data_IF_658055248976
#
_entry.id   IF_658055248976
#
_cell.length_a   1.000
_cell.length_b   1.000
_cell.length_c   1.000
_cell.angle_alpha   90.00
_cell.angle_beta   90.00
_cell.angle_gamma   90.00
#
_symmetry.space_group_name_H-M   'P 1'
#
loop_
_entity.id
_entity.type
_entity.pdbx_description
1 polymer ?
#
# COMPACT_ATOMS: atom_id res chain seq x y z
N UNK A 1 -35.28 42.88 10.23
CA UNK A 1 -36.73 42.37 9.16
C UNK A 1 -35.59 41.67 8.49
N UNK A 2 -34.79 41.04 8.16
CA UNK A 2 -35.04 39.31 8.56
C UNK A 2 -35.03 39.26 7.01
N UNK A 3 -33.65 38.08 6.64
CA UNK A 3 -33.27 37.29 7.68
C UNK A 3 -32.49 36.27 6.76
N UNK A 4 -31.80 34.67 6.76
CA UNK A 4 -31.36 33.53 6.57
C UNK A 4 -30.65 33.41 5.58
N UNK A 5 -29.03 33.55 5.64
CA UNK A 5 -28.66 32.26 5.33
C UNK A 5 -29.28 30.93 5.04
N UNK A 6 -28.39 30.23 3.69
CA UNK A 6 -28.44 29.41 3.85
C UNK A 6 -26.97 28.80 2.99
N UNK A 7 -26.28 27.87 4.17
CA UNK A 7 -25.28 27.42 4.43
C UNK A 7 -25.75 26.03 3.72
N UNK A 8 -24.77 25.94 2.35
CA UNK A 8 -24.53 24.33 1.79
C UNK A 8 -23.60 23.42 3.06
N UNK A 9 -23.81 22.80 3.68
CA UNK A 9 -23.33 22.40 4.41
C UNK A 9 -22.38 20.30 3.85
N UNK A 10 -21.91 20.66 2.58
CA UNK A 10 -21.30 19.66 2.41
C UNK A 10 -20.59 18.79 3.58
N UNK A 11 -21.70 17.96 4.04
CA UNK A 11 -20.63 16.36 4.73
C UNK A 11 -19.81 15.95 4.31
N UNK A 12 -18.54 16.33 4.66
CA UNK A 12 -17.23 15.38 3.90
C UNK A 12 -17.75 13.90 5.26
N UNK A 13 -17.89 12.90 4.34
CA UNK A 13 -17.51 11.65 5.35
C UNK A 13 -15.96 11.51 5.20
N UNK A 14 -15.23 11.63 6.05
CA UNK A 14 -13.97 10.81 6.29
C UNK A 14 -14.04 9.81 6.26
N UNK A 15 -13.49 8.99 4.97
CA UNK A 15 -12.98 7.95 5.21
C UNK A 15 -11.72 7.89 6.24
N UNK A 16 -11.41 7.72 7.60
CA UNK A 16 -10.08 7.33 8.29
C UNK A 16 -9.41 6.28 6.95
N UNK A 17 -8.46 6.53 6.07
CA UNK A 17 -7.48 5.89 5.55
C UNK A 17 -6.23 5.20 6.47
N UNK A 18 -6.20 4.25 6.97
CA UNK A 18 -5.01 3.77 7.99
C UNK A 18 -3.76 4.42 7.44
N UNK A 19 -3.50 5.01 8.16
CA UNK A 19 -1.64 5.69 7.68
C UNK A 19 -1.18 4.75 8.85
N UNK A 20 0.19 4.58 7.53
CA UNK A 20 1.00 3.53 9.00
C UNK A 20 1.93 4.46 9.27
N UNK A 21 2.00 4.18 10.42
CA UNK A 21 2.79 5.17 11.42
C UNK A 21 2.25 6.23 12.68
N UNK A 22 1.13 5.82 13.08
CA UNK A 22 0.86 6.23 14.18
C UNK A 22 1.16 5.35 15.19
N UNK A 23 1.78 5.84 16.66
CA UNK A 23 2.34 5.47 17.60
C UNK A 23 1.28 5.30 18.60
N UNK A 24 0.48 4.44 18.48
CA UNK A 24 -0.61 4.08 19.68
C UNK A 24 0.03 3.89 21.18
N UNK A 25 -0.65 4.71 21.80
CA UNK A 25 -0.01 4.54 23.40
C UNK A 25 -1.30 4.41 23.75
N UNK A 26 -1.32 3.17 25.16
CA UNK A 26 -2.23 2.64 25.57
C UNK A 26 -3.38 1.98 25.87
N UNK A 27 -3.66 1.03 26.69
CA UNK A 27 -4.10 0.24 27.67
C UNK A 27 -5.48 -0.11 26.89
N UNK A 28 -5.56 -2.14 27.10
CA UNK A 28 -6.07 -2.37 27.78
C UNK A 28 -7.48 -2.85 27.86
N UNK A 29 -8.33 -3.93 26.90
CA UNK A 29 -9.90 -3.73 27.74
C UNK A 29 -10.20 -4.92 26.69
N UNK A 30 -10.03 -6.42 27.57
CA UNK A 30 -11.19 -6.99 27.14
C UNK A 30 -12.37 -7.28 27.06
N UNK A 31 -13.57 -7.35 26.22
CA UNK A 31 -14.65 -8.23 26.40
C UNK A 31 -14.94 -8.79 24.94
N UNK A 32 -16.01 -9.52 25.13
CA UNK A 32 -16.30 -10.66 23.55
C UNK A 32 -17.94 -10.51 22.86
N UNK A 33 -18.15 -10.60 21.44
CA UNK A 33 -19.01 -10.15 21.37
C UNK A 33 -20.73 -10.52 21.48
N UNK A 34 -21.55 -9.55 21.10
CA UNK A 34 -22.64 -9.82 21.28
C UNK A 34 -23.38 -9.55 19.60
N UNK A 35 -23.80 -10.36 19.07
CA UNK A 35 -24.33 -10.49 17.57
C UNK A 35 -26.18 -10.31 18.67
N UNK A 36 -27.08 -9.87 17.79
CA UNK A 36 -28.13 -10.33 16.42
C UNK A 36 -29.07 -9.07 15.51
N UNK A 37 -28.98 -9.87 14.19
CA UNK A 37 -30.01 -9.81 13.93
C UNK A 37 -30.46 -8.44 12.72
N UNK A 38 -30.12 -8.81 11.42
CA UNK A 38 -30.96 -8.28 10.16
C UNK A 38 -32.43 -7.32 10.94
N UNK A 39 -32.54 -5.91 9.69
CA UNK A 39 -33.72 -5.98 8.99
C UNK A 39 -33.42 -5.10 7.70
N UNK A 40 -34.28 -5.30 6.11
CA UNK A 40 -33.69 -4.54 5.39
C UNK A 40 -34.49 -2.92 5.40
N UNK A 41 -33.66 -2.24 4.55
CA UNK A 41 -34.28 -2.07 2.81
C UNK A 41 -33.62 -0.54 2.61
N UNK A 42 -33.37 -1.13 1.20
CA UNK A 42 -34.12 0.41 0.31
C UNK A 42 -32.86 1.24 -0.68
N UNK A 43 -33.00 1.16 -1.95
CA UNK A 43 -32.91 2.03 -2.95
C UNK A 43 -31.40 2.19 -3.25
N UNK A 44 -30.58 2.15 -4.47
CA UNK A 44 -31.31 2.43 -5.74
C UNK A 44 -30.44 2.38 -6.74
N UNK A 45 -30.41 2.29 -7.47
CA UNK A 45 -29.59 1.77 -8.96
C UNK A 45 -29.63 3.09 -9.39
N UNK A 46 -28.56 4.06 -10.15
CA UNK A 46 -28.24 4.51 -10.81
C UNK A 46 -27.13 4.39 -12.20
N UNK A 47 -27.69 4.02 -13.06
CA UNK A 47 -26.63 3.92 -14.22
C UNK A 47 -25.43 4.64 -14.72
N UNK A 48 -24.22 3.82 -14.91
CA UNK A 48 -23.09 4.30 -16.02
C UNK A 48 -22.45 4.74 -15.71
N UNK A 49 -21.64 5.60 -15.95
CA UNK A 49 -19.86 6.49 -16.54
C UNK A 49 -19.16 5.81 -17.01
N UNK A 50 -18.68 5.38 -18.33
CA UNK A 50 -17.76 4.59 -18.92
C UNK A 50 -16.46 5.59 -18.74
N UNK A 51 -15.38 5.08 -17.96
CA UNK A 51 -13.80 6.05 -17.96
C UNK A 51 -12.99 5.48 -16.96
N UNK A 52 -12.22 5.05 -17.59
CA UNK A 52 -10.83 4.47 -17.53
C UNK A 52 -10.61 3.47 -15.56
N UNK A 53 -10.09 2.64 -16.17
CA UNK A 53 -9.78 1.35 -15.35
C UNK A 53 -8.73 1.46 -13.99
N UNK A 54 -8.47 2.67 -13.25
CA UNK A 54 -7.63 2.86 -12.17
C UNK A 54 -7.82 1.12 -11.15
N UNK A 55 -7.00 0.32 -10.75
CA UNK A 55 -7.40 -0.08 -10.25
C UNK A 55 -7.14 0.36 -9.16
N UNK A 56 -8.28 0.82 -8.13
CA UNK A 56 -8.32 1.64 -7.12
C UNK A 56 -7.63 0.22 -5.71
N UNK A 57 -6.68 0.63 -5.16
CA UNK A 57 -6.17 -0.23 -3.93
C UNK A 57 -6.72 0.00 -2.66
N UNK A 58 -8.05 0.25 -2.61
CA UNK A 58 -8.89 1.23 -0.79
C UNK A 58 -9.30 0.47 -0.13
N UNK A 59 -8.91 0.02 1.11
CA UNK A 59 -9.75 -0.80 1.63
C UNK A 59 -10.52 -0.78 2.07
N UNK A 60 -11.77 -1.54 1.85
CA UNK A 60 -13.21 -1.23 2.85
C UNK A 60 -13.47 -2.24 3.92
N UNK A 61 -13.21 -2.18 4.73
CA UNK A 61 -14.15 -2.97 5.47
C UNK A 61 -15.37 -3.62 5.63
N UNK A 62 -15.38 -4.59 6.18
CA UNK A 62 -16.38 -5.81 6.00
C UNK A 62 -17.08 -5.87 4.95
N UNK A 63 -16.69 -5.20 3.61
CA UNK A 63 -17.49 -6.10 2.03
C UNK A 63 -16.32 -6.97 1.49
N UNK A 64 -16.95 -8.66 1.84
CA UNK A 64 -16.01 -10.23 1.15
C UNK A 64 -16.29 -8.98 -0.88
N UNK A 65 -15.09 -8.72 -1.27
CA UNK A 65 -14.94 -8.35 -2.48
C UNK A 65 -15.05 -9.36 -3.01
N UNK A 66 -16.47 -9.67 -3.90
CA UNK A 66 -16.73 -10.72 -5.00
C UNK A 66 -15.95 -11.17 -5.59
N UNK A 67 -14.53 -11.98 -5.51
CA UNK A 67 -13.65 -11.76 -6.34
C UNK A 67 -12.36 -11.12 -6.68
N UNK A 68 -11.65 -10.37 -5.36
CA UNK A 68 -11.23 -9.49 -4.95
C UNK A 68 -9.33 -9.66 -5.95
N UNK A 69 -8.97 -8.91 -6.31
CA UNK A 69 -7.51 -9.29 -6.99
C UNK A 69 -6.69 -9.55 -5.48
N UNK A 70 -7.04 -8.98 -4.56
CA UNK A 70 -6.26 -9.58 -3.14
C UNK A 70 -6.88 -11.14 -2.53
N UNK A 71 -8.12 -11.89 -3.09
CA UNK A 71 -7.90 -12.78 -2.51
C UNK A 71 -7.66 -14.03 -3.53
N UNK A 72 -6.12 -14.10 -3.21
CA UNK A 72 -5.34 -15.06 -3.70
C UNK A 72 -4.59 -15.77 -2.66
N UNK A 73 -4.14 -17.25 -2.56
CA UNK A 73 -3.70 -18.08 -2.19
C UNK A 73 -2.39 -17.34 -1.54
N UNK A 74 -1.62 -17.74 -0.81
CA UNK A 74 0.17 -17.45 -0.24
C UNK A 74 0.68 -18.50 -1.33
N UNK A 75 1.67 -17.58 -2.36
CA UNK A 75 2.54 -18.38 -3.22
C UNK A 75 3.46 -17.70 -3.27
N UNK A 76 4.39 -17.78 -3.63
CA UNK A 76 5.65 -17.79 -3.66
C UNK A 76 5.67 -17.62 -5.75
N UNK A 77 5.20 -16.82 -6.39
CA UNK A 77 4.88 -17.01 -7.73
C UNK A 77 6.11 -16.61 -9.11
N UNK A 78 6.57 -16.15 -8.27
CA UNK A 78 8.02 -16.23 -9.14
C UNK A 78 8.92 -17.59 -8.82
N UNK A 79 8.58 -18.46 -8.34
CA UNK A 79 8.81 -19.52 -8.06
C UNK A 79 10.60 -20.09 -7.92
N UNK A 80 11.08 -18.58 -7.45
CA UNK A 80 12.62 -18.09 -6.81
C UNK A 80 12.70 -17.41 -5.72
N UNK A 81 13.42 -17.83 -5.02
CA UNK A 81 13.77 -16.97 -3.59
C UNK A 81 15.30 -16.25 -3.89
N UNK A 82 15.57 -15.17 -2.65
CA UNK A 82 16.34 -14.51 -2.31
C UNK A 82 17.49 -15.69 -1.65
N UNK A 83 18.61 -15.70 -1.87
CA UNK A 83 19.64 -16.78 -0.87
C UNK A 83 20.73 -15.84 -0.79
N UNK A 84 21.02 -14.77 -1.51
CA UNK A 84 22.29 -14.06 -0.62
C UNK A 84 22.54 -13.32 0.50
N UNK A 85 21.72 -14.04 1.33
CA UNK A 85 22.06 -13.32 2.30
C UNK A 85 22.03 -11.73 2.83
N UNK A 86 22.18 -11.59 4.03
CA UNK A 86 22.37 -9.94 4.36
C UNK A 86 23.55 -9.34 3.92
N UNK A 87 24.23 -9.85 2.94
CA UNK A 87 25.47 -9.31 2.23
C UNK A 87 24.99 -7.99 1.38
N UNK A 88 25.76 -6.89 1.47
CA UNK A 88 25.31 -5.64 0.87
C UNK A 88 25.09 -6.03 -0.44
N UNK A 89 23.56 -5.77 -1.08
CA UNK A 89 23.35 -5.47 -2.54
C UNK A 89 22.72 -4.85 -3.03
N UNK A 90 22.21 -4.06 -4.23
CA UNK A 90 21.28 -3.54 -4.58
C UNK A 90 19.68 -4.26 -4.38
N UNK A 91 19.96 -5.69 -4.58
CA UNK A 91 18.68 -6.53 -4.86
C UNK A 91 18.09 -6.65 -3.76
N UNK A 92 18.82 -7.02 -2.14
CA UNK A 92 18.39 -7.26 -1.40
C UNK A 92 17.04 -8.25 -1.02
N UNK A 93 16.88 -8.03 0.13
CA UNK A 93 15.67 -9.39 0.61
C UNK A 93 14.00 -8.64 0.29
N UNK A 94 13.79 -9.18 -0.97
CA UNK A 94 12.09 -9.17 -0.96
C UNK A 94 11.19 -9.12 -0.30
N UNK A 95 10.23 -8.04 0.14
CA UNK A 95 9.31 -8.72 1.05
C UNK A 95 9.40 -8.07 2.38
N UNK A 96 10.95 -8.33 3.14
CA UNK A 96 10.92 -8.17 3.90
C UNK A 96 11.11 -6.39 4.79
N UNK A 97 10.98 -6.00 6.03
CA UNK A 97 11.22 -4.64 6.27
C UNK A 97 12.34 -4.18 5.85
N UNK A 98 12.18 -3.20 5.59
CA UNK A 98 13.69 -2.38 4.49
C UNK A 98 14.12 -1.46 5.83
N UNK A 99 13.87 -0.65 6.45
CA UNK A 99 14.05 0.04 6.56
C UNK A 99 14.66 0.47 7.95
N UNK A 100 13.87 -0.83 8.68
CA UNK A 100 13.72 -1.25 9.72
C UNK A 100 15.40 -2.13 9.77
N UNK A 101 15.39 -2.96 9.08
CA UNK A 101 16.99 -3.55 9.13
C UNK A 101 18.11 -2.66 8.73
N UNK A 102 17.68 -1.61 8.14
CA UNK A 102 18.84 -0.66 7.74
C UNK A 102 19.29 0.24 8.55
N UNK A 103 18.27 0.33 9.64
CA UNK A 103 18.51 1.10 10.52
C UNK A 103 19.54 0.44 11.25
N UNK A 104 19.53 -0.63 11.81
CA UNK A 104 20.45 -0.82 12.82
C UNK A 104 21.56 -1.89 12.07
N UNK A 105 21.78 -1.46 11.03
CA UNK A 105 23.17 -1.83 9.63
C UNK A 105 24.17 -0.72 9.99
N UNK A 106 25.78 -0.88 10.64
CA UNK A 106 26.14 0.39 10.66
C UNK A 106 26.58 0.76 9.23
N UNK A 107 27.03 -0.19 8.26
CA UNK A 107 27.19 0.66 7.10
C UNK A 107 26.26 0.29 5.79
N UNK A 108 24.91 0.22 6.32
CA UNK A 108 23.63 0.13 5.29
C UNK A 108 23.54 1.83 4.82
N UNK A 109 22.66 1.82 3.32
CA UNK A 109 22.14 3.13 3.49
C UNK A 109 20.66 3.15 4.01
N UNK A 110 21.00 4.71 4.46
CA UNK A 110 19.81 5.22 4.87
C UNK A 110 18.83 5.67 3.90
N UNK A 111 17.55 5.01 4.04
CA UNK A 111 16.67 5.16 3.26
C UNK A 111 15.52 5.80 3.52
N UNK A 112 14.76 6.85 3.16
CA UNK A 112 13.69 7.24 3.25
C UNK A 112 12.67 6.81 2.65
N UNK A 113 12.46 5.96 1.79
CA UNK A 113 11.33 4.94 1.09
C UNK A 113 12.06 3.60 0.67
N UNK A 114 11.96 2.37 0.61
CA UNK A 114 12.35 1.32 0.32
C UNK A 114 10.79 0.56 1.04
N UNK A 115 10.49 -0.67 -0.73
CA UNK A 115 9.77 -1.74 -0.44
C UNK A 115 9.76 -2.62 -1.58
N UNK A 116 8.92 -2.92 -1.97
CA UNK A 116 8.86 -4.53 -2.76
C UNK A 116 8.03 -4.92 -3.41
N UNK A 117 7.91 -4.48 -5.42
CA UNK A 117 6.72 -4.52 -6.02
C UNK A 117 6.56 -6.59 -6.04
N UNK A 118 5.62 -6.63 -5.65
CA UNK A 118 5.18 -8.41 -6.04
C UNK A 118 4.29 -8.57 -7.74
N UNK A 119 4.16 -9.58 -8.20
CA UNK A 119 3.33 -10.14 -8.94
C UNK A 119 1.98 -10.34 -8.73
N UNK A 120 1.62 -10.99 -7.49
CA UNK A 120 0.69 -11.08 -6.63
C UNK A 120 0.49 -10.75 -5.18
N UNK A 121 -0.64 -10.77 -4.53
CA UNK A 121 -0.72 -9.99 -3.66
C UNK A 121 -0.60 -10.67 -2.13
N UNK A 122 -0.17 -11.81 -1.92
CA UNK A 122 0.12 -12.66 -0.60
C UNK A 122 1.39 -13.63 -1.13
N UNK A 123 2.53 -12.80 -1.67
CA UNK A 123 3.77 -13.35 -1.71
C UNK A 123 4.92 -13.44 0.09
N UNK A 124 5.11 -14.31 0.43
CA UNK A 124 5.92 -14.57 1.24
C UNK A 124 7.64 -13.47 1.47
N UNK A 125 7.73 -13.31 2.29
CA UNK A 125 9.61 -12.98 2.00
C UNK A 125 10.58 -13.62 1.72
N UNK A 126 11.25 -13.28 1.41
CA UNK A 126 12.57 -13.64 0.36
C UNK A 126 12.07 -14.13 -0.70
N UNK A 127 10.43 -14.61 -1.46
CA UNK A 127 10.28 -14.64 -2.94
C UNK A 127 10.60 -13.76 -4.06
N UNK A 128 11.26 -13.79 -4.81
CA UNK A 128 11.35 -12.67 -5.62
C UNK A 128 10.46 -12.27 -6.46
N UNK A 129 10.27 -10.38 -6.29
CA UNK A 129 9.07 -10.09 -6.88
C UNK A 129 9.18 -9.85 -7.80
N UNK A 130 8.11 -8.80 -8.74
CA UNK A 130 8.32 -8.23 -10.24
C UNK A 130 9.48 -7.90 -10.59
N UNK A 131 10.17 -8.46 -11.40
CA UNK A 131 11.22 -8.27 -12.58
C UNK A 131 11.18 -6.78 -12.98
N UNK A 132 11.45 -5.10 -12.51
CA UNK A 132 11.37 -4.05 -12.78
C UNK A 132 11.79 -3.94 -13.80
N UNK A 133 12.94 -4.63 -14.64
CA UNK A 133 13.39 -4.26 -15.56
C UNK A 133 12.97 -4.42 -17.08
N UNK A 134 12.36 -5.28 -17.28
CA UNK A 134 11.76 -5.76 -18.18
C UNK A 134 10.15 -6.21 -17.95
N UNK A 135 8.75 -5.66 -18.22
CA UNK A 135 9.03 -4.23 -18.56
C UNK A 135 9.63 -3.21 -17.77
N UNK A 136 9.92 -2.37 -17.47
CA UNK A 136 9.82 -0.95 -17.19
C UNK A 136 8.86 -1.01 -15.83
N UNK A 137 9.35 -1.38 -14.52
CA UNK A 137 8.23 -0.84 -13.44
C UNK A 137 9.02 0.14 -12.48
N UNK A 138 7.86 1.37 -12.33
CA UNK A 138 8.34 2.56 -11.21
C UNK A 138 7.58 3.00 -10.59
N UNK A 139 7.80 3.17 -9.33
CA UNK A 139 6.88 3.54 -8.14
C UNK A 139 7.37 5.04 -8.00
N UNK A 140 6.35 5.89 -8.43
CA UNK A 140 6.44 7.18 -8.42
C UNK A 140 5.78 7.37 -6.74
N UNK A 141 6.39 8.11 -5.93
CA UNK A 141 6.67 8.71 -4.54
C UNK A 141 5.99 10.35 -5.13
N UNK A 142 4.75 11.06 -4.64
CA UNK A 142 3.95 12.12 -5.08
C UNK A 142 4.18 13.14 -2.97
N UNK A 143 5.47 13.23 -2.65
CA UNK A 143 5.46 14.31 -1.14
C UNK A 143 3.85 15.11 -0.79
N UNK A 144 4.23 15.51 0.69
CA UNK A 144 3.19 16.22 0.89
C UNK A 144 3.14 17.69 -0.04
N UNK A 145 4.35 18.16 -0.45
CA UNK A 145 5.01 19.22 -1.35
C UNK A 145 4.10 19.37 -3.01
N UNK A 146 4.05 18.30 -3.37
CA UNK A 146 3.57 18.41 -4.80
C UNK A 146 4.74 17.74 -5.52
N UNK A 147 6.08 17.19 -5.02
CA UNK A 147 7.31 16.73 -5.85
C UNK A 147 7.20 15.13 -5.73
N UNK A 148 7.46 14.81 -7.29
CA UNK A 148 7.29 13.65 -7.86
C UNK A 148 9.35 13.13 -7.93
N UNK A 149 8.93 11.40 -7.30
CA UNK A 149 10.34 11.05 -7.36
C UNK A 149 9.97 9.15 -7.59
N UNK A 150 10.58 8.92 -8.97
CA UNK A 150 10.21 8.64 -9.52
C UNK A 150 11.75 7.27 -9.48
N UNK A 151 11.03 6.11 -8.74
CA UNK A 151 12.04 5.03 -8.21
C UNK A 151 11.88 3.95 -9.10
N UNK A 152 12.73 3.62 -9.27
CA UNK A 152 13.05 2.19 -10.48
C UNK A 152 12.99 0.99 -9.59
N UNK A 153 11.95 0.20 -9.61
CA UNK A 153 12.04 -1.29 -9.71
C UNK A 153 13.31 -2.08 -10.19
N UNK A 154 14.14 -2.77 -8.86
CA UNK A 154 14.92 -3.41 -9.50
C UNK A 154 14.61 -4.79 -9.98
N UNK A 155 15.68 -6.21 -10.33
CA UNK A 155 15.46 -7.40 -11.09
C UNK A 155 14.90 -8.13 -10.08
N UNK A 156 14.38 -8.07 -8.52
CA UNK A 156 14.13 -8.81 -7.57
C UNK A 156 12.53 -8.13 -6.76
N UNK A 157 12.37 -7.06 -7.31
CA UNK A 157 10.78 -6.47 -6.97
C UNK A 157 11.83 -4.71 -6.10
N UNK A 158 12.79 -4.48 -5.39
CA UNK A 158 12.78 -3.55 -4.37
C UNK A 158 13.13 -2.29 -5.39
N UNK A 159 12.62 -1.16 -4.69
CA UNK A 159 12.97 0.03 -4.91
C UNK A 159 13.57 0.51 -3.59
N UNK A 160 14.14 1.75 -3.59
CA UNK A 160 14.32 2.30 -2.72
C UNK A 160 14.60 3.97 -3.17
N UNK A 161 14.89 4.92 -2.31
CA UNK A 161 15.13 6.20 -2.07
C UNK A 161 16.14 6.85 -0.85
N UNK A 162 16.82 7.77 -0.93
CA UNK A 162 17.61 8.14 0.14
C UNK A 162 17.49 9.92 0.10
N UNK A 163 16.63 10.33 -1.25
CA UNK A 163 16.17 11.56 -1.46
C UNK A 163 15.13 12.06 0.08
N UNK A 164 15.07 13.12 0.78
CA UNK A 164 14.44 13.57 1.85
C UNK A 164 12.92 13.90 0.99
N UNK A 165 12.18 13.49 1.74
CA UNK A 165 10.46 13.24 1.31
C UNK A 165 10.05 13.84 2.35
N UNK A 166 8.72 14.95 1.75
CA UNK A 166 7.79 15.63 2.78
C UNK A 166 7.12 14.47 2.83
N UNK A 167 6.50 14.18 4.47
CA UNK A 167 5.10 13.44 4.56
C UNK A 167 4.34 14.18 4.84
N UNK A 168 2.72 13.78 4.69
CA UNK A 168 2.60 12.36 4.10
C UNK A 168 2.34 12.01 2.62
N UNK A 169 2.63 10.86 2.00
CA UNK A 169 3.29 10.67 0.72
C UNK A 169 2.34 9.91 -0.17
N UNK A 170 1.68 9.80 -1.59
CA UNK A 170 1.18 8.46 -1.81
C UNK A 170 2.12 8.01 -2.84
N UNK A 171 2.05 6.82 -3.58
CA UNK A 171 2.72 6.16 -4.12
C UNK A 171 1.93 5.47 -5.64
N UNK A 172 2.20 5.30 -6.11
CA UNK A 172 1.58 4.74 -7.69
C UNK A 172 2.62 3.67 -7.96
N UNK A 173 2.11 2.89 -8.77
CA UNK A 173 3.26 1.89 -9.36
C UNK A 173 3.06 1.56 -11.22
N UNK A 174 3.67 2.24 -11.78
CA UNK A 174 3.07 2.21 -13.42
C UNK A 174 3.96 0.95 -13.98
N UNK A 175 3.19 0.32 -15.02
CA UNK A 175 4.27 -0.48 -16.01
C UNK A 175 3.35 -0.47 -17.25
N UNK A 176 4.19 -0.42 -18.67
CA UNK A 176 3.49 -0.69 -20.09
C UNK A 176 2.23 0.43 -20.12
N UNK A 177 2.24 1.78 -19.47
CA UNK A 177 0.96 2.48 -19.43
C UNK A 177 0.21 2.15 -18.29
N UNK A 178 -0.04 0.48 -17.66
CA UNK A 178 -1.25 1.22 -17.08
C UNK A 178 -0.41 0.92 -15.10
N UNK A 179 -1.20 1.32 -14.37
CA UNK A 179 -0.91 1.91 -12.85
C UNK A 179 -2.07 1.58 -11.99
N UNK A 180 -1.54 1.39 -10.73
CA UNK A 180 -2.15 1.19 -9.46
C UNK A 180 -1.52 2.14 -8.22
N UNK A 181 -2.00 2.88 -7.77
CA UNK A 181 -1.91 3.90 -6.65
C UNK A 181 -2.60 3.30 -5.80
N UNK A 182 -2.14 4.02 -4.27
CA UNK A 182 -1.95 4.04 -2.97
C UNK A 182 -3.14 5.21 -2.60
N UNK A 183 -4.36 4.99 -2.49
CA UNK A 183 -5.79 5.72 -2.06
C UNK A 183 -5.44 6.76 -0.79
N UNK A 184 -4.62 5.53 -0.01
CA UNK A 184 -3.87 6.69 1.46
C UNK A 184 -3.18 6.86 1.42
N UNK A 185 -2.69 8.50 1.82
CA UNK A 185 -1.66 8.84 2.10
C UNK A 185 -0.68 8.63 3.31
N UNK A 186 0.57 8.29 3.47
CA UNK A 186 1.27 7.63 4.15
C UNK A 186 2.47 8.60 4.50
N UNK A 187 3.10 8.02 6.07
CA UNK A 187 3.91 8.98 6.57
C UNK A 187 5.40 7.89 6.91
N UNK A 188 5.39 6.33 6.53
CA UNK A 188 6.48 5.29 6.98
C UNK A 188 6.71 5.48 5.58
N UNK A 189 7.76 5.35 5.00
CA UNK A 189 8.90 5.08 4.19
C UNK A 189 9.58 3.47 4.04
N UNK A 190 8.67 2.79 5.26
CA UNK A 190 9.05 1.46 5.11
C UNK A 190 7.92 0.53 4.78
N UNK A 191 8.07 0.71 3.49
CA UNK A 191 6.74 -0.03 2.84
C UNK A 191 6.29 -1.26 3.00
N UNK A 192 6.97 -1.85 3.01
CA UNK A 192 6.86 -3.02 3.27
C UNK A 192 6.65 -3.83 4.95
N UNK A 193 6.24 -2.81 5.83
CA UNK A 193 5.64 -2.69 7.19
C UNK A 193 4.03 -2.70 7.39
N UNK A 194 3.88 -1.99 6.18
CA UNK A 194 2.11 -2.43 5.72
C UNK A 194 1.93 -3.47 4.50
N UNK A 195 2.53 -2.93 3.58
CA UNK A 195 2.59 -4.32 2.59
C UNK A 195 3.09 -5.82 2.76
N UNK A 196 2.93 -6.22 4.12
CA UNK A 196 3.20 -7.95 4.45
C UNK A 196 2.68 -8.31 3.59
N UNK A 197 3.09 -9.80 3.90
CA UNK A 197 2.35 -10.67 2.99
C UNK A 197 0.82 -11.08 3.26
N UNK A 198 0.29 -10.92 4.43
CA UNK A 198 -1.06 -10.74 4.68
C UNK A 198 -1.78 -9.18 4.30
N UNK A 199 -0.93 -8.65 4.38
CA UNK A 199 -0.88 -6.54 5.09
C UNK A 199 -1.17 -6.47 6.00
N UNK A 200 -0.95 -5.15 6.20
CA UNK A 200 -1.15 -4.79 8.01
C UNK A 200 -0.97 -2.98 7.67
N UNK A 201 -2.32 -2.67 8.79
CA UNK A 201 -2.90 -1.39 8.93
C UNK A 201 -3.39 -0.94 8.04
N UNK A 202 -4.52 -1.55 7.45
CA UNK A 202 -5.26 -1.39 6.51
C UNK A 202 -5.11 -1.38 5.07
N UNK A 203 -3.44 -1.92 4.27
CA UNK A 203 -3.32 -2.50 3.47
C UNK A 203 -3.55 -3.88 3.07
N UNK A 204 -4.13 -4.28 2.01
CA UNK A 204 -5.14 -5.80 1.56
C UNK A 204 -3.86 -6.64 1.41
N UNK A 205 -2.26 -6.29 1.64
CA UNK A 205 -1.29 -7.38 0.87
C UNK A 205 0.33 -6.59 0.82
N UNK A 206 0.97 -7.52 -0.46
CA UNK A 206 1.68 -6.77 -1.31
C UNK A 206 1.31 -5.44 -1.86
N UNK A 207 2.68 -4.97 -2.06
CA UNK A 207 2.29 -3.91 -3.31
C UNK A 207 2.31 -4.45 -4.87
N UNK A 208 1.29 -4.55 -5.53
CA UNK A 208 1.65 -5.33 -6.85
C UNK A 208 1.97 -4.44 -7.95
N UNK A 209 2.61 -5.03 -9.26
CA UNK A 209 2.35 -4.36 -10.16
C UNK A 209 0.82 -4.42 -10.70
N UNK A 210 0.65 -3.35 -11.75
CA UNK A 210 -0.47 -3.18 -12.38
C UNK A 210 -1.02 -4.47 -13.34
#
# INVERSE_FOLDING_TARGET
MDGRFLLCASILAGVVAAACGGSETTTGGSSPPTSPSSDAAGGGGDPGDPGDPATSDGGSTTDPDPGGIYDTPVACTSNTTWKSGDHGSQLMHPGRACITCHKTQRNAPSFSIAGTVFPSAHEPDDCNGTNGTKPAVTVTITDANGKTYDLQVNGVGNFYSQASIATPFHAKVTSNGQTREMTAAQTSGDCNSCHTEAGANGAPGRIMAP
#
